data_IF_942185543211
#
_entry.id   IF_942185543211
#
_cell.length_a   1.000
_cell.length_b   1.000
_cell.length_c   1.000
_cell.angle_alpha   90.00
_cell.angle_beta   90.00
_cell.angle_gamma   90.00
#
_symmetry.space_group_name_H-M   'P 1'
#
loop_
_entity.id
_entity.type
_entity.pdbx_description
1 polymer ?
#
# COMPACT_ATOMS: atom_id res chain seq x y z
N UNK A 1 -13.56 13.62 -14.44
CA UNK A 1 -12.21 14.12 -13.28
C UNK A 1 -13.12 14.85 -12.75
N UNK A 2 -12.82 14.60 -11.19
CA UNK A 2 -13.81 15.65 -10.05
C UNK A 2 -12.63 16.62 -9.32
N UNK A 3 -12.45 17.42 -9.11
CA UNK A 3 -11.75 18.61 -8.73
C UNK A 3 -12.23 19.01 -7.15
N UNK A 4 -11.72 18.98 -6.56
CA UNK A 4 -12.06 19.47 -4.90
C UNK A 4 -12.70 18.46 -4.18
N UNK A 5 -11.99 17.30 -3.91
CA UNK A 5 -12.86 16.36 -3.47
C UNK A 5 -12.35 16.49 -2.07
N UNK A 6 -13.31 16.74 -0.85
CA UNK A 6 -13.02 16.55 0.56
C UNK A 6 -13.03 15.43 1.07
N UNK A 7 -12.21 14.59 2.13
CA UNK A 7 -12.01 13.54 2.81
C UNK A 7 -13.68 12.76 3.03
N UNK A 8 -14.56 13.83 3.32
CA UNK A 8 -15.82 13.26 3.97
C UNK A 8 -16.89 13.16 2.65
N UNK A 9 -16.17 13.34 1.33
CA UNK A 9 -17.16 13.05 0.44
C UNK A 9 -17.10 11.83 0.00
N UNK A 10 -18.78 10.78 -0.46
CA UNK A 10 -18.80 9.67 -0.71
C UNK A 10 -17.89 8.98 -2.01
N UNK A 11 -17.61 9.90 -2.81
CA UNK A 11 -16.09 9.70 -3.88
C UNK A 11 -15.23 9.66 -3.42
N UNK A 12 -14.69 10.12 -1.71
CA UNK A 12 -13.45 9.81 -1.53
C UNK A 12 -13.03 8.68 -0.20
N UNK A 13 -14.58 7.82 -0.36
CA UNK A 13 -14.58 6.93 0.85
C UNK A 13 -14.72 5.65 0.09
N UNK A 14 -15.25 5.47 -0.98
CA UNK A 14 -16.41 4.27 -2.00
C UNK A 14 -15.44 4.15 -3.29
N UNK A 15 -15.08 2.95 -3.07
CA UNK A 15 -14.52 2.81 -4.19
C UNK A 15 -15.61 2.92 -5.68
N UNK A 16 -15.56 3.37 -6.79
CA UNK A 16 -16.20 3.64 -8.07
C UNK A 16 -16.17 3.30 -9.04
N UNK A 17 -16.03 1.96 -9.46
CA UNK A 17 -15.92 0.90 -10.36
C UNK A 17 -16.42 1.46 -11.99
N UNK A 18 -15.64 2.52 -12.25
CA UNK A 18 -15.57 3.79 -13.63
C UNK A 18 -14.63 4.37 -13.84
N UNK A 19 -14.71 5.32 -14.48
CA UNK A 19 -13.60 6.24 -15.22
C UNK A 19 -14.04 7.42 -14.67
N UNK A 20 -13.41 7.33 -13.38
CA UNK A 20 -13.95 8.38 -12.24
C UNK A 20 -12.22 8.51 -11.84
N UNK A 21 -11.42 10.06 -11.57
CA UNK A 21 -10.39 10.12 -10.71
C UNK A 21 -10.78 11.35 -9.78
N UNK A 22 -10.71 11.31 -8.76
CA UNK A 22 -10.52 12.33 -7.70
C UNK A 22 -8.86 13.27 -7.47
N UNK A 23 -9.51 14.27 -7.56
CA UNK A 23 -7.72 15.44 -7.28
C UNK A 23 -8.36 15.92 -5.93
N UNK A 24 -7.46 16.43 -4.97
CA UNK A 24 -7.38 16.88 -3.48
C UNK A 24 -6.40 17.03 -3.71
N UNK A 25 -6.08 18.65 -3.26
CA UNK A 25 -5.14 19.98 -2.82
C UNK A 25 -4.25 19.73 -1.63
N UNK A 26 -3.36 19.80 -1.41
CA UNK A 26 -2.92 19.60 -0.34
C UNK A 26 -1.33 21.12 -0.69
N UNK A 27 -1.21 21.48 0.47
CA UNK A 27 -0.04 22.63 0.30
C UNK A 27 1.21 21.85 0.81
N UNK A 28 0.79 21.03 2.02
CA UNK A 28 2.05 20.42 2.51
C UNK A 28 1.81 18.75 2.27
N UNK A 29 3.33 18.35 2.47
CA UNK A 29 3.35 16.72 2.23
C UNK A 29 2.90 15.80 3.34
N UNK A 30 3.26 16.76 4.57
CA UNK A 30 2.59 16.16 5.85
C UNK A 30 0.96 15.82 5.50
N UNK A 31 0.33 17.16 5.12
CA UNK A 31 -1.05 16.14 5.37
C UNK A 31 -1.56 15.56 3.92
N UNK A 32 -0.72 15.39 3.01
CA UNK A 32 -1.09 14.70 2.09
C UNK A 32 -0.68 13.37 2.62
N UNK A 33 0.41 12.95 3.54
CA UNK A 33 0.44 11.86 3.60
C UNK A 33 -0.83 11.47 5.30
N UNK A 34 -0.89 12.06 6.03
CA UNK A 34 -1.81 12.06 6.84
C UNK A 34 -3.25 11.71 6.45
N UNK A 35 -3.60 12.37 5.38
CA UNK A 35 -5.13 12.04 4.55
C UNK A 35 -4.63 10.54 3.88
N UNK A 36 -3.87 10.00 3.17
CA UNK A 36 -3.47 8.88 2.96
C UNK A 36 -3.74 7.49 4.01
N UNK A 37 -3.05 8.22 5.00
CA UNK A 37 -2.80 7.26 6.45
C UNK A 37 -4.14 7.28 7.07
N UNK A 38 -5.33 7.98 6.94
CA UNK A 38 -6.27 8.15 7.39
C UNK A 38 -7.23 7.30 6.84
N UNK A 39 -7.37 6.90 5.55
CA UNK A 39 -7.70 5.86 4.71
C UNK A 39 -8.17 4.74 5.33
N UNK A 40 -9.12 4.16 5.25
CA UNK A 40 -9.20 2.31 5.76
C UNK A 40 -8.55 1.36 4.92
N UNK A 41 -8.12 1.92 4.03
CA UNK A 41 -7.83 1.27 2.98
C UNK A 41 -5.89 1.44 2.56
N UNK A 42 -5.56 0.62 1.99
CA UNK A 42 -3.84 0.68 2.16
C UNK A 42 -2.82 -0.45 0.68
N UNK A 43 -3.48 -0.44 -0.34
CA UNK A 43 -3.38 -0.68 -1.51
C UNK A 43 -1.30 -0.69 -1.69
N UNK A 44 -1.53 1.18 -2.51
CA UNK A 44 -0.75 1.01 -2.96
C UNK A 44 -0.85 3.01 -3.14
N UNK A 45 0.27 3.15 -3.05
CA UNK A 45 0.56 4.77 -3.36
C UNK A 45 2.01 5.22 -3.59
N UNK A 46 1.73 6.36 -4.64
CA UNK A 46 3.18 6.71 -5.64
C UNK A 46 3.18 8.02 -5.33
N UNK A 47 4.55 8.72 -5.24
CA UNK A 47 4.57 10.33 -5.18
C UNK A 47 5.84 10.21 -6.61
N UNK A 48 5.52 11.23 -7.19
CA UNK A 48 6.43 11.93 -8.00
C UNK A 48 6.85 13.22 -7.49
N UNK A 49 8.06 13.38 -7.20
CA UNK A 49 9.06 14.39 -6.58
C UNK A 49 10.38 14.10 -7.53
N UNK A 50 11.15 15.62 -7.48
CA UNK A 50 12.49 15.59 -7.94
C UNK A 50 13.16 15.59 -6.30
N UNK A 51 12.24 15.56 -5.30
CA UNK A 51 13.02 15.73 -3.94
C UNK A 51 13.48 14.86 -2.90
N UNK A 52 14.64 14.11 -2.96
CA UNK A 52 15.19 12.77 -2.88
C UNK A 52 14.94 12.91 -0.68
N UNK A 53 14.58 13.72 -0.67
CA UNK A 53 13.72 13.94 1.01
C UNK A 53 12.41 13.69 0.99
N UNK A 54 11.78 14.32 0.19
CA UNK A 54 10.15 14.12 0.07
C UNK A 54 10.08 12.62 -0.62
N UNK A 55 10.78 11.92 -1.08
CA UNK A 55 11.04 10.56 -1.55
C UNK A 55 10.52 9.99 0.05
N UNK A 56 11.64 10.15 0.76
CA UNK A 56 12.31 9.22 1.66
C UNK A 56 11.20 9.28 2.72
N UNK A 57 10.49 10.66 3.35
CA UNK A 57 9.71 10.85 4.25
C UNK A 57 8.47 10.17 3.84
N UNK A 58 8.01 10.07 2.53
CA UNK A 58 6.84 9.44 1.66
C UNK A 58 6.80 7.70 1.88
N UNK A 59 8.04 7.29 1.44
CA UNK A 59 8.18 5.94 1.58
C UNK A 59 8.48 5.11 3.10
N UNK A 60 8.86 6.03 3.71
CA UNK A 60 8.82 5.75 5.55
C UNK A 60 7.19 6.21 6.27
N UNK A 61 6.81 7.26 6.18
CA UNK A 61 5.71 7.53 6.61
C UNK A 61 4.31 6.58 6.40
N UNK A 62 4.20 6.45 5.41
CA UNK A 62 2.95 5.93 4.41
C UNK A 62 2.80 4.52 4.45
N UNK A 63 1.64 4.52 5.03
CA UNK A 63 1.21 3.41 5.32
C UNK A 63 -0.02 2.38 4.67
N UNK A 64 0.72 2.44 3.09
CA UNK A 64 0.87 1.07 2.12
C UNK A 64 1.31 0.32 1.90
N UNK A 65 0.50 -0.60 1.39
CA UNK A 65 1.25 -2.09 0.72
C UNK A 65 2.43 -1.93 0.05
N UNK A 66 2.02 -1.02 -1.04
CA UNK A 66 2.97 -1.19 -2.42
C UNK A 66 3.59 0.76 -2.30
N UNK A 67 4.63 0.83 -2.43
CA UNK A 67 5.06 2.40 -2.29
C UNK A 67 5.83 2.25 -3.96
N UNK A 68 5.76 3.43 -4.67
CA UNK A 68 6.07 3.78 -5.55
C UNK A 68 6.59 5.21 -5.63
N UNK A 69 7.76 5.52 -6.28
CA UNK A 69 8.65 6.29 -6.68
C UNK A 69 8.93 7.00 -7.79
N UNK A 70 8.33 7.67 -8.53
CA UNK A 70 8.22 8.32 -9.51
C UNK A 70 7.94 7.21 -10.25
N UNK A 71 7.27 6.29 -10.65
CA UNK A 71 6.89 4.98 -11.07
C UNK A 71 5.22 4.73 -10.91
N UNK A 72 4.17 4.56 -12.12
CA UNK A 72 3.21 5.33 -12.73
C UNK A 72 1.95 3.66 -12.00
N UNK A 73 2.52 2.32 -11.58
CA UNK A 73 1.83 1.95 -10.72
C UNK A 73 3.06 0.76 -9.67
N UNK A 74 2.49 1.44 -9.01
CA UNK A 74 3.63 0.18 -7.48
C UNK A 74 3.22 -1.27 -7.56
N UNK A 75 3.39 -2.02 -8.55
CA UNK A 75 2.76 -3.20 -8.55
C UNK A 75 4.24 -4.52 -8.63
N UNK A 76 4.60 -4.68 -7.57
CA UNK A 76 6.32 -5.89 -7.78
C UNK A 76 5.98 -6.79 -8.46
N UNK A 77 6.67 -7.41 -9.01
CA UNK A 77 7.20 -8.74 -9.51
C UNK A 77 6.73 -9.75 -8.55
N UNK A 78 6.45 -11.10 -9.90
CA UNK A 78 5.90 -12.16 -8.74
C UNK A 78 7.24 -12.53 -7.96
N UNK A 79 7.86 -12.27 -7.74
CA UNK A 79 8.93 -13.28 -6.76
C UNK A 79 9.23 -12.03 -5.61
N UNK A 80 8.37 -10.93 -5.45
CA UNK A 80 8.19 -10.13 -4.05
C UNK A 80 6.67 -10.35 -3.74
N UNK A 81 6.89 -10.04 -2.62
CA UNK A 81 5.42 -9.91 -1.97
C UNK A 81 4.14 -9.01 -2.62
N UNK A 82 2.94 -9.51 -2.98
CA UNK A 82 2.31 -8.54 -2.73
C UNK A 82 0.70 -9.08 -2.18
N UNK A 83 0.77 -7.37 -2.21
CA UNK A 83 -0.53 -7.29 -0.75
C UNK A 83 -0.61 -5.90 -0.07
N UNK A 84 -1.49 -5.40 0.37
CA UNK A 84 -1.62 -4.43 1.03
C UNK A 84 -1.99 -4.14 2.55
N UNK A 85 -2.05 -3.20 2.88
CA UNK A 85 -2.43 -2.86 4.53
C UNK A 85 -3.47 -2.51 4.88
N UNK A 86 -3.60 -2.28 5.89
CA UNK A 86 -5.20 -1.91 6.52
C UNK A 86 -5.98 -3.29 6.18
N UNK A 87 -7.47 -2.48 5.57
CA UNK A 87 -8.23 -3.40 5.06
C UNK A 87 -8.12 -3.78 3.45
N UNK A 88 -6.91 -3.28 2.88
CA UNK A 88 -6.54 -3.94 1.32
C UNK A 88 -5.78 -5.52 1.49
N UNK A 89 -6.23 -5.78 2.50
CA UNK A 89 -5.32 -7.14 2.81
C UNK A 89 -5.59 -7.95 4.21
N UNK A 90 -6.25 -9.36 3.77
CA UNK A 90 -6.40 -10.07 5.03
C UNK A 90 -5.33 -11.22 5.36
N UNK A 91 -5.25 -11.50 6.13
CA UNK A 91 -3.97 -12.33 6.74
C UNK A 91 -2.81 -11.65 6.91
N UNK A 92 -1.75 -12.48 7.34
CA UNK A 92 -0.38 -11.89 7.44
C UNK A 92 0.85 -12.29 6.11
N UNK A 93 0.18 -13.28 5.13
CA UNK A 93 1.63 -13.82 4.28
C UNK A 93 0.36 -13.98 3.10
N UNK A 94 1.67 -13.13 2.25
CA UNK A 94 1.27 -12.72 0.95
C UNK A 94 1.50 -14.37 -0.06
N UNK A 95 0.64 -14.42 -1.03
CA UNK A 95 0.97 -15.53 -1.97
C UNK A 95 1.93 -15.50 -3.31
N UNK A 96 2.97 -14.74 -2.70
CA UNK A 96 3.72 -14.20 -4.17
C UNK A 96 5.33 -13.79 -3.06
N UNK A 97 6.08 -14.36 -3.81
CA UNK A 97 7.42 -14.24 -3.44
C UNK A 97 7.90 -15.18 -2.25
N UNK A 98 8.67 -15.02 -1.29
CA UNK A 98 9.38 -15.81 -0.22
C UNK A 98 7.87 -16.45 0.27
N UNK A 99 6.89 -15.52 0.84
CA UNK A 99 6.14 -15.61 1.39
C UNK A 99 5.09 -16.45 0.80
N UNK A 100 4.92 -16.88 0.07
CA UNK A 100 4.32 -17.97 -1.10
C UNK A 100 4.51 -19.36 -0.44
N UNK A 101 5.64 -20.06 -0.04
CA UNK A 101 6.42 -21.06 0.66
C UNK A 101 5.56 -21.12 1.81
N UNK A 102 5.69 -20.38 2.66
CA UNK A 102 5.08 -20.21 3.98
C UNK A 102 3.37 -20.24 4.00
N UNK A 103 2.96 -19.56 2.97
CA UNK A 103 1.65 -19.40 2.78
C UNK A 103 0.97 -20.57 2.50
N UNK A 104 1.54 -20.99 1.22
CA UNK A 104 1.18 -23.01 0.76
C UNK A 104 1.76 -23.96 1.59
N UNK A 105 2.55 -23.95 2.69
CA UNK A 105 2.96 -25.10 3.49
C UNK A 105 3.17 -24.90 4.76
N UNK A 106 3.00 -25.76 5.22
CA UNK A 106 2.77 -26.30 7.04
C UNK A 106 4.11 -26.49 7.45
N UNK A 107 4.25 -25.72 8.68
CA UNK A 107 5.83 -25.91 9.86
C UNK A 107 5.55 -26.87 10.11
N UNK A 108 6.70 -28.47 10.67
CA UNK A 108 6.58 -28.92 11.49
C UNK A 108 8.06 -29.17 12.29
N UNK A 109 7.93 -29.07 13.49
CA UNK A 109 9.32 -28.93 14.54
C UNK A 109 9.17 -30.47 14.79
N UNK A 110 10.34 -31.37 14.68
CA UNK A 110 11.05 -32.69 14.86
C UNK A 110 11.84 -32.62 15.81
N UNK A 111 12.10 -33.09 17.58
CA UNK A 111 13.25 -32.76 17.81
C UNK A 111 13.18 -34.30 18.38
N UNK A 112 14.79 -35.07 18.19
CA UNK A 112 14.79 -36.44 17.92
C UNK A 112 16.30 -36.38 18.85
N UNK A 113 16.60 -37.20 19.62
CA UNK A 113 17.32 -37.76 20.48
C UNK A 113 17.77 -39.49 20.16
N UNK A 114 18.36 -39.64 19.49
CA UNK A 114 19.32 -41.26 19.54
C UNK A 114 20.44 -41.37 20.96
N UNK A 115 19.76 -42.37 21.52
CA UNK A 115 20.60 -43.10 22.87
C UNK A 115 21.41 -44.21 22.47
#
# INVERSE_FOLDING_TARGET
>A
MLDDVGPEMAVAKEEVFGPVVSLSEFFRLDDAIEAINRSPYGNAATIYTASGKAAREFRHRVREGNIGINAGVAAPMAYFPFGGMKNSFFGDLHPQGRDAIRFFTESKVVVTRWL
#
